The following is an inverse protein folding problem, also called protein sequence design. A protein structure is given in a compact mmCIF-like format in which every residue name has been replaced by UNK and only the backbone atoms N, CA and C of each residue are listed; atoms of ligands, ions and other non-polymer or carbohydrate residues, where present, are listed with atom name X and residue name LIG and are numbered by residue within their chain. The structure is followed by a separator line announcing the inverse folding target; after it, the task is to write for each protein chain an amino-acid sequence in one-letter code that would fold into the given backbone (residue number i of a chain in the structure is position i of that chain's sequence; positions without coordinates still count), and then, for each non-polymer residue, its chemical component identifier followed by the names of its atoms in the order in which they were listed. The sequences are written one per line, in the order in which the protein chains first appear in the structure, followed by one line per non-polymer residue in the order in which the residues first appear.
data_IF_520668677327
#
_entry.id   IF_520668677327
#
_cell.length_a   1.000
_cell.length_b   1.000
_cell.length_c   1.000
_cell.angle_alpha   90.00
_cell.angle_beta   90.00
_cell.angle_gamma   90.00
#
_symmetry.space_group_name_H-M   'P 1'
#
loop_
_entity.id
_entity.type
_entity.pdbx_description
1 polymer ?
#
# COMPACT_ATOMS: atom_id res chain seq x y z
N UNK A 1 -19.97 -34.62 -49.86
CA UNK A 1 -21.05 -34.28 -49.54
C UNK A 1 -21.61 -35.01 -48.14
N UNK A 2 -21.23 -34.10 -47.19
CA UNK A 2 -21.97 -33.58 -45.76
C UNK A 2 -21.60 -32.81 -45.19
N UNK A 3 -23.60 -32.62 -45.18
CA UNK A 3 -23.84 -31.15 -44.25
C UNK A 3 -23.34 -30.26 -43.32
N UNK A 4 -23.14 -29.35 -43.05
CA UNK A 4 -22.94 -28.39 -41.70
C UNK A 4 -24.61 -28.67 -41.44
N UNK A 5 -24.79 -28.65 -40.10
CA UNK A 5 -25.28 -28.35 -39.17
C UNK A 5 -25.13 -27.58 -37.70
N UNK A 6 -25.12 -26.05 -38.04
CA UNK A 6 -24.48 -25.37 -36.79
C UNK A 6 -26.78 -25.32 -36.02
N UNK A 7 -26.25 -25.90 -34.99
CA UNK A 7 -27.29 -25.81 -33.85
C UNK A 7 -27.03 -24.49 -33.06
N UNK A 8 -27.68 -23.66 -33.46
CA UNK A 8 -27.91 -21.89 -32.97
C UNK A 8 -29.10 -22.09 -31.54
N UNK A 9 -29.06 -22.90 -30.79
CA UNK A 9 -29.83 -22.53 -29.37
C UNK A 9 -30.46 -21.33 -29.27
N UNK A 10 -31.36 -21.03 -30.20
CA UNK A 10 -32.68 -19.98 -30.41
C UNK A 10 -32.83 -19.60 -28.58
N UNK A 11 -32.32 -18.28 -28.72
CA UNK A 11 -33.34 -17.46 -27.14
C UNK A 11 -34.99 -17.83 -27.81
N UNK A 12 -35.58 -18.43 -26.92
CA UNK A 12 -37.07 -18.12 -27.41
C UNK A 12 -37.79 -16.68 -26.82
N UNK A 13 -38.37 -16.09 -27.67
CA UNK A 13 -38.69 -14.62 -27.04
C UNK A 13 -39.82 -14.70 -26.30
N UNK A 14 -39.59 -13.12 -25.40
CA UNK A 14 -41.06 -13.03 -24.68
C UNK A 14 -42.01 -12.55 -25.28
N UNK A 15 -43.37 -13.15 -25.36
CA UNK A 15 -43.98 -12.54 -26.07
C UNK A 15 -44.62 -11.19 -25.30
N UNK A 16 -44.41 -9.81 -26.09
CA UNK A 16 -44.53 -8.66 -25.51
C UNK A 16 -45.62 -8.19 -25.27
N UNK A 17 -47.31 -9.18 -25.46
CA UNK A 17 -48.58 -8.61 -25.09
C UNK A 17 -49.20 -9.72 -24.68
N UNK A 18 -48.98 -10.46 -23.42
CA UNK A 18 -49.68 -11.36 -22.60
C UNK A 18 -50.44 -10.30 -21.54
N UNK A 19 -51.88 -9.72 -22.09
CA UNK A 19 -52.57 -9.08 -20.78
C UNK A 19 -52.00 -10.11 -19.37
N UNK A 20 -51.76 -9.26 -18.66
CA UNK A 20 -51.10 -9.37 -17.04
C UNK A 20 -53.06 -9.81 -16.31
N UNK A 21 -53.66 -9.88 -16.55
CA UNK A 21 -55.26 -10.41 -15.95
C UNK A 21 -55.38 -11.50 -16.17
N UNK A 22 -54.55 -12.35 -17.86
CA UNK A 22 -55.89 -14.00 -17.89
C UNK A 22 -55.16 -15.09 -17.15
N UNK A 23 -54.74 -14.96 -15.94
CA UNK A 23 -54.40 -16.40 -15.32
C UNK A 23 -55.43 -16.54 -13.85
N UNK A 24 -56.06 -15.58 -13.39
CA UNK A 24 -57.36 -15.89 -12.44
C UNK A 24 -58.43 -16.29 -13.18
N UNK A 25 -59.21 -16.97 -13.61
CA UNK A 25 -60.00 -17.31 -14.03
C UNK A 25 -60.09 -18.63 -12.89
N UNK A 26 -60.92 -18.70 -11.66
CA UNK A 26 -61.16 -19.39 -10.87
C UNK A 26 -62.50 -19.63 -11.11
N UNK A 27 -62.52 -21.03 -12.37
CA UNK A 27 -63.56 -21.67 -12.30
C UNK A 27 -64.03 -22.45 -11.33
N UNK A 28 -65.60 -22.73 -11.04
CA UNK A 28 -66.52 -22.54 -9.71
C UNK A 28 -65.61 -24.35 -9.32
N UNK A 29 -64.83 -25.32 -9.95
CA UNK A 29 -64.80 -26.40 -10.42
C UNK A 29 -63.48 -26.60 -9.32
N UNK A 30 -63.02 -26.29 -7.86
CA UNK A 30 -62.19 -26.65 -7.06
C UNK A 30 -62.18 -27.71 -6.43
N UNK A 31 -61.43 -29.10 -6.57
CA UNK A 31 -61.42 -30.43 -5.92
C UNK A 31 -61.63 -30.35 -4.44
N UNK A 32 -62.39 -30.22 -3.57
CA UNK A 32 -62.81 -30.22 -2.44
C UNK A 32 -61.53 -30.89 -1.43
N UNK A 33 -60.52 -31.27 -1.85
CA UNK A 33 -59.40 -31.87 -1.45
C UNK A 33 -58.30 -30.76 -1.57
N UNK A 34 -57.85 -29.60 -1.62
CA UNK A 34 -56.81 -28.71 -1.89
C UNK A 34 -55.93 -29.52 -0.91
N UNK A 35 -55.11 -30.45 -1.21
CA UNK A 35 -53.91 -30.47 0.02
C UNK A 35 -53.44 -29.14 1.12
N UNK A 36 -53.65 -29.35 2.42
CA UNK A 36 -53.12 -27.98 3.37
C UNK A 36 -51.79 -28.09 3.30
N UNK A 37 -51.66 -26.63 2.36
CA UNK A 37 -50.34 -25.82 2.27
C UNK A 37 -50.16 -25.94 3.96
N UNK A 38 -48.92 -26.12 3.97
CA UNK A 38 -48.57 -25.61 5.67
C UNK A 38 -48.69 -23.67 5.43
N UNK A 39 -48.72 -23.71 6.91
CA UNK A 39 -49.02 -22.55 7.27
C UNK A 39 -47.70 -21.70 6.49
N UNK A 40 -47.86 -20.72 5.68
CA UNK A 40 -46.86 -19.91 5.10
C UNK A 40 -45.95 -19.18 6.63
N UNK A 41 -45.35 -20.28 7.19
CA UNK A 41 -43.56 -19.48 7.80
C UNK A 41 -43.04 -18.45 7.20
N UNK A 42 -43.17 -17.04 8.07
CA UNK A 42 -42.17 -16.56 7.69
C UNK A 42 -41.00 -16.20 6.64
N UNK A 43 -41.04 -16.23 5.26
CA UNK A 43 -40.22 -16.28 4.47
C UNK A 43 -39.68 -15.41 4.96
N UNK A 44 -38.12 -15.27 5.39
CA UNK A 44 -36.92 -14.51 5.56
C UNK A 44 -37.21 -13.58 4.08
N UNK A 45 -38.03 -12.77 3.98
CA UNK A 45 -37.85 -12.00 2.26
C UNK A 45 -36.48 -11.56 2.66
N UNK A 46 -35.32 -12.04 1.85
CA UNK A 46 -34.19 -12.06 1.73
C UNK A 46 -34.45 -9.96 1.16
N UNK A 47 -33.71 -9.31 1.94
CA UNK A 47 -33.60 -7.99 1.60
C UNK A 47 -33.00 -7.45 0.10
N UNK A 48 -33.07 -6.41 -0.68
CA UNK A 48 -32.30 -6.44 -1.88
C UNK A 48 -31.23 -5.79 -1.42
N UNK A 49 -30.74 -5.34 -0.20
CA UNK A 49 -29.19 -5.78 -0.32
C UNK A 49 -28.71 -6.75 -0.12
N UNK A 50 -29.27 -7.85 0.76
CA UNK A 50 -28.83 -9.56 1.15
C UNK A 50 -28.97 -10.04 -0.64
N UNK A 51 -29.85 -9.81 -1.39
CA UNK A 51 -29.80 -10.01 -2.76
C UNK A 51 -28.74 -9.49 -3.73
N UNK A 52 -28.35 -8.70 -3.61
CA UNK A 52 -27.56 -7.84 -4.55
C UNK A 52 -25.72 -8.18 -4.19
N UNK A 53 -25.71 -8.62 -2.02
CA UNK A 53 -24.97 -9.17 -2.36
C UNK A 53 -24.42 -10.96 -2.39
N UNK A 54 -25.21 -11.92 -2.28
CA UNK A 54 -25.56 -12.84 -2.93
C UNK A 54 -25.03 -13.16 -4.42
N UNK A 55 -25.69 -11.81 -5.01
CA UNK A 55 -25.44 -11.74 -7.02
C UNK A 55 -24.23 -11.37 -6.88
N UNK A 56 -23.63 -10.40 -6.33
CA UNK A 56 -22.46 -10.00 -6.64
C UNK A 56 -21.29 -11.04 -5.74
N UNK A 57 -21.46 -12.06 -4.71
CA UNK A 57 -20.54 -13.41 -4.32
C UNK A 57 -20.60 -14.35 -5.28
N UNK A 58 -22.13 -14.45 -6.42
CA UNK A 58 -22.12 -15.55 -7.36
C UNK A 58 -21.22 -14.86 -8.49
N UNK A 59 -21.13 -13.56 -8.93
CA UNK A 59 -20.32 -13.15 -10.05
C UNK A 59 -18.94 -13.09 -9.79
N UNK A 60 -18.62 -12.54 -8.42
CA UNK A 60 -17.05 -13.22 -7.81
C UNK A 60 -16.79 -14.44 -8.09
N UNK A 61 -17.50 -15.20 -7.82
CA UNK A 61 -16.96 -16.90 -7.79
C UNK A 61 -16.95 -17.08 -8.83
N UNK A 62 -17.27 -16.44 -9.74
CA UNK A 62 -17.45 -16.76 -11.57
C UNK A 62 -16.39 -16.47 -12.40
N UNK A 63 -15.56 -14.94 -11.59
CA UNK A 63 -14.89 -13.92 -11.94
C UNK A 63 -13.35 -15.01 -11.28
N UNK A 64 -13.68 -15.71 -10.19
CA UNK A 64 -12.52 -16.22 -9.45
C UNK A 64 -12.34 -17.93 -9.82
N UNK A 65 -13.08 -18.09 -10.64
CA UNK A 65 -12.97 -19.67 -11.27
C UNK A 65 -11.79 -20.11 -11.50
N UNK A 66 -10.64 -21.20 -11.45
CA UNK A 66 -9.70 -21.67 -11.44
C UNK A 66 -8.27 -21.21 -11.16
N UNK A 67 -8.48 -19.97 -10.12
CA UNK A 67 -7.45 -19.70 -9.28
C UNK A 67 -7.90 -19.44 -7.92
N UNK A 68 -7.62 -19.81 -7.00
CA UNK A 68 -7.59 -19.62 -5.28
C UNK A 68 -6.95 -17.60 -5.34
N UNK A 69 -7.68 -16.73 -5.57
CA UNK A 69 -7.33 -15.37 -5.99
C UNK A 69 -7.74 -14.43 -4.63
N UNK A 70 -6.75 -14.69 -3.59
CA UNK A 70 -6.71 -13.77 -2.51
C UNK A 70 -6.90 -12.24 -2.36
N UNK A 71 -7.12 -11.44 -1.33
CA UNK A 71 -6.69 -10.17 -1.38
C UNK A 71 -4.89 -10.12 -1.11
N UNK A 72 -4.81 -10.56 -0.60
CA UNK A 72 -3.27 -11.45 0.19
C UNK A 72 -2.87 -11.70 -1.43
N UNK A 73 -3.07 -12.18 -2.09
CA UNK A 73 -2.13 -12.53 -3.36
C UNK A 73 -2.14 -12.27 -4.30
N UNK A 74 -3.29 -11.24 -4.87
CA UNK A 74 -3.57 -10.12 -5.78
C UNK A 74 -2.87 -8.95 -6.10
N UNK A 75 -2.20 -8.72 -7.26
CA UNK A 75 -1.65 -7.48 -7.29
C UNK A 75 -2.52 -6.35 -7.10
N UNK A 76 -1.66 -5.40 -6.32
CA UNK A 76 -2.55 -4.36 -5.75
C UNK A 76 -2.70 -3.32 -6.92
N UNK A 77 -3.67 -2.82 -7.20
CA UNK A 77 -4.47 -1.98 -8.45
C UNK A 77 -5.76 -0.75 -7.98
N UNK A 78 -6.08 0.02 -8.87
CA UNK A 78 -7.31 0.71 -8.85
C UNK A 78 -8.56 -0.26 -8.66
N UNK A 79 -8.90 -1.19 -9.83
CA UNK A 79 -9.89 -2.44 -9.11
C UNK A 79 -9.72 -2.99 -8.19
N UNK A 80 -8.29 -3.55 -7.19
CA UNK A 80 -8.58 -4.13 -6.15
C UNK A 80 -8.92 -3.48 -5.32
N UNK A 81 -8.44 -1.98 -5.33
CA UNK A 81 -9.07 -1.09 -4.45
C UNK A 81 -11.18 -1.05 -4.21
N UNK A 82 -11.40 -1.08 -6.08
CA UNK A 82 -12.79 -1.31 -5.61
C UNK A 82 -13.62 -2.54 -5.45
N UNK A 83 -12.96 -3.48 -5.30
CA UNK A 83 -13.37 -4.96 -5.39
C UNK A 83 -13.23 -4.76 -3.73
N UNK A 84 -12.16 -4.69 -3.09
CA UNK A 84 -11.94 -4.68 -1.84
C UNK A 84 -12.85 -3.43 -0.74
N UNK A 85 -13.37 -2.24 -1.71
CA UNK A 85 -14.40 -1.26 -0.88
C UNK A 85 -15.68 -2.26 -1.10
N UNK A 86 -16.72 -2.44 -2.10
CA UNK A 86 -17.49 -3.52 -2.03
C UNK A 86 -17.43 -4.91 -1.36
N UNK A 87 -16.71 -5.37 -1.35
CA UNK A 87 -17.00 -6.88 -0.68
C UNK A 87 -16.74 -6.53 1.17
N UNK A 88 -16.00 -5.10 1.38
CA UNK A 88 -15.60 -4.86 2.56
C UNK A 88 -16.52 -3.98 3.33
N UNK A 89 -17.64 -3.69 2.59
CA UNK A 89 -18.49 -2.38 2.47
C UNK A 89 -19.58 -3.06 3.95
N UNK A 90 -20.26 -4.47 4.67
CA UNK A 90 -20.24 -5.02 5.33
C UNK A 90 -19.77 -5.81 5.95
N UNK A 91 -18.51 -5.31 6.98
CA UNK A 91 -17.16 -6.30 7.78
C UNK A 91 -17.88 -6.93 8.61
N UNK A 92 -19.20 -6.99 8.76
CA UNK A 92 -19.96 -8.17 9.84
C UNK A 92 -20.25 -9.34 9.34
N UNK A 93 -20.66 -9.13 7.94
CA UNK A 93 -20.88 -10.53 7.03
C UNK A 93 -19.60 -11.24 6.84
N UNK A 94 -18.18 -10.83 6.93
CA UNK A 94 -17.27 -11.47 6.94
C UNK A 94 -16.74 -12.50 7.59
N UNK A 95 -16.20 -13.65 7.68
CA UNK A 95 -15.30 -14.28 8.58
C UNK A 95 -13.94 -13.71 9.20
N UNK A 96 -13.23 -14.44 10.37
CA UNK A 96 -12.26 -13.76 10.42
C UNK A 96 -11.17 -14.05 9.74
N UNK A 97 -11.04 -15.13 8.70
CA UNK A 97 -10.06 -15.00 7.84
C UNK A 97 -10.38 -14.32 6.68
N UNK A 98 -11.55 -13.79 6.06
CA UNK A 98 -11.55 -12.92 4.93
C UNK A 98 -11.16 -11.14 6.15
N UNK A 99 -11.62 -10.79 6.85
CA UNK A 99 -11.27 -9.73 7.51
C UNK A 99 -9.84 -9.55 7.89
N UNK A 100 -9.28 -10.81 7.87
CA UNK A 100 -7.46 -10.49 7.64
C UNK A 100 -7.24 -10.06 6.08
N UNK A 101 -7.92 -11.19 5.68
CA UNK A 101 -7.26 -11.20 4.30
C UNK A 101 -7.48 -9.58 3.55
N UNK A 102 -8.84 -9.05 3.81
CA UNK A 102 -9.20 -7.84 3.44
C UNK A 102 -8.26 -6.28 4.27
N UNK A 103 -8.04 -6.94 5.00
CA UNK A 103 -6.66 -6.02 5.72
C UNK A 103 -6.24 -5.69 5.02
N UNK A 104 -5.13 -6.89 4.81
CA UNK A 104 -3.97 -7.22 4.35
C UNK A 104 -4.29 -6.47 2.76
N UNK A 105 -5.43 -6.39 2.05
CA UNK A 105 -5.74 -6.52 0.21
C UNK A 105 -5.83 -4.94 0.17
N UNK A 106 -6.64 -3.85 1.69
CA UNK A 106 -6.07 -2.36 1.66
C UNK A 106 -4.55 -2.58 2.27
N UNK A 107 -3.70 -3.09 2.89
CA UNK A 107 -2.40 -2.28 3.42
C UNK A 107 -1.95 -2.41 2.12
N UNK A 108 -2.07 -3.55 1.38
CA UNK A 108 -1.59 -3.54 -0.45
C UNK A 108 -1.86 -2.71 -1.19
N UNK A 109 -3.19 -1.93 -1.33
CA UNK A 109 -3.23 -1.15 -2.09
C UNK A 109 -3.32 0.45 -1.59
N UNK A 110 -2.86 0.25 0.19
CA UNK A 110 -2.34 1.75 -0.13
C UNK A 110 -0.80 1.94 0.14
N UNK A 111 -0.10 0.85 -0.19
CA UNK A 111 1.73 0.70 -0.36
C UNK A 111 1.82 1.15 -2.33
N UNK A 112 0.77 0.60 -2.81
CA UNK A 112 0.52 0.93 -4.36
C UNK A 112 0.30 2.44 -4.57
N UNK A 113 -0.29 2.65 -4.30
CA UNK A 113 -1.28 3.84 -4.20
C UNK A 113 0.02 4.99 -3.54
N UNK A 114 0.39 4.81 -2.20
CA UNK A 114 1.69 6.03 -1.88
C UNK A 114 2.54 5.48 -3.00
N UNK A 115 3.11 4.49 -3.28
CA UNK A 115 4.82 4.52 -4.08
C UNK A 115 4.34 4.62 -5.57
N UNK A 116 3.10 5.05 -6.13
CA UNK A 116 2.53 5.52 -7.27
C UNK A 116 2.81 6.99 -7.10
N UNK A 117 2.31 7.59 -5.96
CA UNK A 117 2.46 8.91 -5.36
C UNK A 117 3.96 9.43 -5.62
N UNK A 118 4.52 8.59 -5.11
CA UNK A 118 6.11 8.41 -4.96
C UNK A 118 6.85 8.81 -6.54
N UNK A 119 6.30 8.11 -7.40
CA UNK A 119 6.70 7.90 -8.91
C UNK A 119 6.07 9.36 -9.49
N UNK A 120 5.10 9.99 -9.09
CA UNK A 120 4.80 11.42 -9.77
C UNK A 120 5.54 12.18 -8.69
N UNK A 121 5.68 12.77 -7.46
CA UNK A 121 6.10 13.47 -6.83
C UNK A 121 8.21 13.28 -7.09
N UNK A 122 8.60 12.78 -8.31
CA UNK A 122 10.13 12.32 -8.54
C UNK A 122 9.94 12.82 -9.81
N UNK A 123 9.03 12.56 -10.59
CA UNK A 123 8.49 13.54 -11.97
C UNK A 123 8.60 14.87 -11.58
N UNK A 124 7.93 15.35 -10.66
CA UNK A 124 7.58 16.94 -10.32
C UNK A 124 8.76 17.28 -9.81
N UNK A 125 10.16 16.74 -9.41
CA UNK A 125 11.06 17.01 -8.69
C UNK A 125 12.51 17.02 -10.26
N UNK A 126 11.59 15.68 -11.00
CA UNK A 126 13.10 16.16 -12.50
C UNK A 126 12.75 17.34 -13.39
N UNK A 127 11.27 17.51 -13.09
CA UNK A 127 10.98 18.89 -14.08
C UNK A 127 11.75 20.12 -13.65
N UNK A 128 12.16 20.19 -12.27
CA UNK A 128 12.82 21.58 -11.09
C UNK A 128 13.92 21.37 -11.00
N UNK A 129 14.77 21.42 -12.23
CA UNK A 129 16.07 21.17 -11.62
C UNK A 129 16.57 22.22 -11.03
N UNK A 130 17.14 22.15 -9.95
CA UNK A 130 18.14 23.38 -8.97
C UNK A 130 19.17 22.74 -8.47
N UNK A 131 19.92 24.15 -7.75
CA UNK A 131 21.10 23.88 -7.57
C UNK A 131 21.06 23.64 -5.90
N UNK A 132 20.11 23.01 -5.11
CA UNK A 132 19.73 22.78 -3.57
C UNK A 132 20.42 21.95 -3.47
N UNK A 133 21.62 21.16 -3.10
CA UNK A 133 22.67 20.18 -2.47
C UNK A 133 22.59 20.28 -1.58
N UNK A 134 21.31 20.58 -0.59
CA UNK A 134 21.20 20.27 0.61
C UNK A 134 20.65 18.64 1.01
N UNK A 135 20.42 18.19 -0.33
CA UNK A 135 19.78 16.83 -0.35
C UNK A 135 21.04 15.85 -0.39
N UNK A 136 21.60 15.35 1.00
CA UNK A 136 22.90 14.53 1.55
C UNK A 136 23.28 13.29 0.42
N UNK A 137 24.12 13.88 -0.47
CA UNK A 137 24.71 12.82 -1.24
C UNK A 137 25.60 13.70 -2.05
N UNK A 138 26.75 13.94 -1.75
CA UNK A 138 27.84 14.56 -2.83
C UNK A 138 28.08 13.63 -4.06
N UNK A 139 27.34 12.63 -4.07
CA UNK A 139 27.67 12.39 -5.63
C UNK A 139 26.13 11.40 -6.30
N UNK A 140 25.41 12.21 -5.61
CA UNK A 140 23.56 11.57 -6.36
C UNK A 140 23.23 13.06 -6.66
N UNK A 141 22.63 12.99 -7.66
CA UNK A 141 21.50 14.07 -8.77
C UNK A 141 20.45 14.08 -7.91
N UNK A 142 20.54 15.05 -6.76
CA UNK A 142 19.54 15.58 -5.98
C UNK A 142 19.47 16.73 -5.76
N UNK A 143 19.76 17.56 -7.76
CA UNK A 143 19.35 19.46 -7.36
C UNK A 143 18.03 19.35 -7.82
N UNK A 144 17.20 19.62 -6.42
CA UNK A 144 16.54 20.05 -6.10
C UNK A 144 15.95 21.66 -6.23
N UNK A 145 14.34 22.09 -7.65
CA UNK A 145 14.41 23.18 -6.98
C UNK A 145 13.57 24.09 -6.08
N UNK A 146 14.55 25.21 -5.43
CA UNK A 146 14.26 25.82 -4.28
C UNK A 146 12.81 26.08 -3.91
N UNK A 147 12.04 26.55 -4.71
CA UNK A 147 10.55 26.55 -4.45
C UNK A 147 9.67 25.23 -4.23
N UNK A 148 10.22 24.11 -4.93
CA UNK A 148 9.45 22.58 -5.39
C UNK A 148 9.46 22.20 -3.74
N UNK A 149 9.74 22.32 -2.76
CA UNK A 149 9.51 21.52 -1.48
C UNK A 149 8.04 22.82 -1.44
N UNK A 150 8.23 24.26 -1.29
CA UNK A 150 6.70 24.91 -0.77
C UNK A 150 5.76 24.71 -1.91
N UNK A 151 5.70 24.21 -3.12
CA UNK A 151 5.01 23.81 -3.90
C UNK A 151 4.02 22.75 -3.41
N UNK A 152 4.89 21.40 -2.97
CA UNK A 152 4.14 20.46 -2.30
C UNK A 152 3.94 20.67 -1.16
N UNK A 153 4.57 21.35 -0.34
CA UNK A 153 3.94 21.42 1.12
C UNK A 153 2.62 22.46 1.07
N UNK A 154 2.57 23.68 0.08
CA UNK A 154 1.19 24.35 0.14
C UNK A 154 -0.08 23.16 -0.35
N UNK A 155 0.36 22.48 -1.77
CA UNK A 155 -0.60 21.22 -1.72
C UNK A 155 -1.49 20.50 -1.02
N UNK A 156 0.02 19.62 -0.09
CA UNK A 156 -0.27 18.59 0.67
C UNK A 156 -1.05 19.65 2.34
N UNK A 157 -0.76 20.68 2.52
CA UNK A 157 -0.68 20.87 3.73
C UNK A 157 0.64 20.60 4.83
N UNK A 158 1.68 20.39 4.31
CA UNK A 158 3.00 20.14 4.99
C UNK A 158 3.96 21.03 5.24
N UNK A 159 4.22 20.98 5.90
CA UNK A 159 5.76 21.95 6.46
C UNK A 159 6.78 22.06 5.02
N UNK A 160 7.49 22.87 4.94
CA UNK A 160 8.62 22.75 3.96
C UNK A 160 9.53 21.78 3.72
N UNK A 161 10.05 21.55 5.08
CA UNK A 161 10.83 19.94 5.15
C UNK A 161 10.56 18.93 5.35
N UNK A 162 9.57 18.17 5.50
CA UNK A 162 8.64 17.17 5.07
C UNK A 162 8.30 17.18 3.71
N UNK A 163 7.99 17.78 2.93
CA UNK A 163 7.77 18.08 1.75
C UNK A 163 9.16 17.96 0.93
N UNK A 164 10.12 18.83 1.47
CA UNK A 164 12.10 18.51 0.49
C UNK A 164 12.05 17.06 1.19
N UNK A 165 12.00 16.24 2.22
CA UNK A 165 12.12 15.11 2.74
C UNK A 165 11.30 13.82 1.06
N UNK A 166 9.75 13.79 1.40
CA UNK A 166 9.39 13.34 -0.01
C UNK A 166 10.06 13.40 -1.00
N UNK A 167 10.39 14.86 -1.66
CA UNK A 167 10.78 15.07 -2.55
C UNK A 167 12.37 14.36 -2.95
N UNK A 168 13.02 14.52 -1.88
CA UNK A 168 14.62 13.91 -1.76
C UNK A 168 14.35 12.50 -1.76
N UNK A 169 13.55 12.01 -1.27
CA UNK A 169 13.05 10.05 -0.61
C UNK A 169 12.43 9.71 -2.06
N UNK A 170 11.38 10.35 -2.93
CA UNK A 170 10.97 10.38 -4.19
C UNK A 170 12.04 10.31 -5.48
N UNK A 171 12.82 10.95 -5.71
CA UNK A 171 13.92 11.12 -6.74
C UNK A 171 15.19 9.84 -6.36
N UNK A 172 15.36 9.30 -4.93
CA UNK A 172 16.17 8.42 -4.56
C UNK A 172 15.50 6.92 -4.68
N UNK A 173 14.49 7.10 -4.68
CA UNK A 173 13.68 5.33 -4.84
C UNK A 173 13.69 5.53 -6.18
N UNK A 174 13.66 6.62 -7.18
CA UNK A 174 13.63 6.42 -8.70
C UNK A 174 14.85 6.15 -9.37
N UNK A 175 15.79 6.97 -8.80
CA UNK A 175 16.85 6.73 -9.68
C UNK A 175 18.06 5.95 -8.88
N UNK A 176 18.30 5.90 -7.47
CA UNK A 176 19.48 4.74 -6.83
C UNK A 176 18.63 3.75 -6.49
N UNK A 177 17.65 3.53 -5.93
CA UNK A 177 16.60 2.40 -5.94
C UNK A 177 15.15 1.53 -6.31
N UNK A 178 15.53 1.35 -7.43
CA UNK A 178 14.25 1.47 -8.14
C UNK A 178 13.87 -0.17 -7.77
N UNK A 179 14.29 -0.92 -7.68
CA UNK A 179 13.88 -2.54 -7.17
C UNK A 179 12.92 -2.45 -6.13
N UNK A 180 13.48 -1.61 -5.26
CA UNK A 180 12.50 -1.26 -4.10
C UNK A 180 11.14 -0.32 -4.21
N UNK A 181 11.46 0.39 -4.94
CA UNK A 181 9.71 0.98 -5.36
C UNK A 181 9.42 0.05 -6.07
N UNK A 182 9.57 -0.71 -7.12
CA UNK A 182 9.35 -1.68 -7.74
C UNK A 182 7.91 -2.88 -6.64
N UNK A 183 9.32 -3.07 -5.39
CA UNK A 183 8.70 -4.13 -4.50
C UNK A 183 7.20 -3.79 -3.80
N UNK A 184 7.78 -2.39 -3.61
CA UNK A 184 7.22 -1.50 -2.55
C UNK A 184 5.22 -0.99 -3.07
N UNK A 185 5.37 -1.06 -5.16
CA UNK A 185 4.49 -0.61 -5.78
C UNK A 185 3.76 -2.06 -5.71
N UNK A 186 4.62 -3.21 -5.56
CA UNK A 186 3.59 -4.95 -5.35
C UNK A 186 3.44 -5.17 -4.63
N UNK A 187 3.04 -3.89 -3.64
CA UNK A 187 2.35 -4.26 -1.92
C UNK A 187 3.31 -4.91 -1.37
N UNK A 188 4.26 -5.29 -1.39
CA UNK A 188 5.15 -5.81 -0.81
C UNK A 188 5.74 -5.57 0.58
N UNK A 189 5.92 -4.48 0.69
CA UNK A 189 6.38 -3.76 1.42
C UNK A 189 6.01 -2.19 1.75
N UNK A 190 5.87 -1.53 3.25
CA UNK A 190 5.11 -0.21 3.53
C UNK A 190 5.89 0.64 3.67
N UNK A 191 5.27 2.20 3.10
CA UNK A 191 5.86 3.27 3.17
C UNK A 191 7.27 2.84 4.33
N UNK A 192 6.71 2.24 5.44
CA UNK A 192 7.78 2.63 6.67
C UNK A 192 9.19 2.02 6.78
N UNK A 193 8.94 1.10 6.27
CA UNK A 193 9.83 0.06 5.25
C UNK A 193 10.79 0.17 4.42
N UNK A 194 10.25 1.14 3.18
CA UNK A 194 10.42 1.65 2.58
C UNK A 194 11.92 2.56 2.92
N UNK A 195 11.29 3.39 4.37
CA UNK A 195 11.65 4.84 4.26
C UNK A 195 12.67 4.49 5.14
N UNK A 196 13.16 3.34 5.64
CA UNK A 196 14.21 2.58 6.76
C UNK A 196 15.41 2.03 5.43
N UNK A 197 14.75 1.77 4.54
CA UNK A 197 16.21 1.11 3.44
C UNK A 197 16.70 2.25 2.83
N UNK A 198 15.37 3.69 2.58
CA UNK A 198 16.45 4.90 2.07
C UNK A 198 17.37 5.93 3.04
N UNK A 199 16.83 5.77 4.36
CA UNK A 199 17.25 6.26 5.65
C UNK A 199 18.90 5.16 5.54
N UNK A 200 18.54 4.31 5.47
CA UNK A 200 19.93 3.24 5.57
C UNK A 200 21.09 3.46 4.65
N UNK A 201 20.60 4.06 3.86
CA UNK A 201 21.40 4.08 2.37
C UNK A 201 21.92 5.45 2.06
N UNK A 202 20.89 6.03 2.65
CA UNK A 202 21.11 7.72 2.03
C UNK A 202 22.72 8.60 1.81
N UNK A 203 23.34 8.28 2.92
CA UNK A 203 25.17 8.49 3.05
C UNK A 203 25.64 7.87 1.95
N UNK A 204 25.49 6.72 1.87
CA UNK A 204 26.07 5.70 0.37
C UNK A 204 26.10 6.04 -0.85
N UNK A 205 27.49 5.98 -1.22
CA UNK A 205 27.49 6.15 -2.74
C UNK A 205 26.49 5.28 -3.84
N UNK A 206 25.89 5.62 -4.99
CA UNK A 206 24.45 5.03 -5.94
C UNK A 206 24.95 3.54 -6.05
N UNK A 207 26.48 2.64 -6.28
CA UNK A 207 26.75 1.45 -6.20
C UNK A 207 26.44 1.06 -5.23
N UNK A 208 27.17 1.44 -3.56
CA UNK A 208 27.18 0.51 -2.72
C UNK A 208 25.59 0.77 -2.00
N UNK A 209 24.50 2.27 -2.43
CA UNK A 209 23.33 1.88 -2.24
C UNK A 209 22.80 0.65 -2.56
N UNK A 210 23.14 0.86 -4.15
CA UNK A 210 22.21 -1.17 -4.68
C UNK A 210 22.67 -1.99 -4.42
N UNK A 211 23.89 -2.16 -3.73
CA UNK A 211 24.50 -3.42 -3.39
C UNK A 211 23.99 -3.78 -2.25
N UNK A 212 23.84 -2.74 -1.00
CA UNK A 212 22.95 -2.89 0.29
C UNK A 212 21.14 -3.52 -0.49
N UNK A 213 20.61 -2.51 -0.93
CA UNK A 213 19.48 -2.93 -1.26
C UNK A 213 19.53 -4.25 -2.12
N UNK A 214 19.92 -4.43 -2.99
CA UNK A 214 20.13 -6.17 -3.52
C UNK A 214 20.10 -7.54 -1.95
N UNK A 215 20.83 -6.85 -1.03
CA UNK A 215 20.97 -8.16 0.30
C UNK A 215 19.68 -8.11 0.88
N UNK A 216 19.15 -6.87 0.70
CA UNK A 216 18.17 -6.55 1.81
C UNK A 216 16.75 -7.08 1.16
N UNK A 217 16.27 -6.60 -0.09
CA UNK A 217 15.24 -6.93 -0.43
C UNK A 217 14.28 -8.24 -0.69
N UNK A 218 15.05 -9.22 -0.78
CA UNK A 218 14.94 -10.65 -0.98
C UNK A 218 13.82 -11.14 -0.02
N UNK A 219 14.26 -10.69 1.37
CA UNK A 219 13.55 -11.01 2.86
C UNK A 219 12.37 -9.86 3.26
N UNK A 220 12.89 -8.80 2.94
CA UNK A 220 12.47 -7.55 3.55
C UNK A 220 10.70 -7.69 3.33
N UNK A 221 10.08 -8.28 2.68
CA UNK A 221 8.64 -8.42 2.69
C UNK A 221 8.48 -9.11 3.96
N UNK A 222 9.09 -10.40 4.17
CA UNK A 222 8.83 -11.17 5.43
C UNK A 222 9.13 -10.59 6.72
N UNK A 223 10.18 -9.65 6.60
CA UNK A 223 10.16 -8.92 7.83
C UNK A 223 9.54 -7.45 8.66
N UNK A 224 9.51 -7.44 9.87
CA UNK A 224 8.86 -6.73 10.56
C UNK A 224 9.71 -5.73 10.27
N UNK A 225 9.25 -3.99 10.62
CA UNK A 225 10.37 -2.79 10.47
C UNK A 225 11.61 -2.76 11.29
N UNK A 226 11.61 -3.58 12.03
CA UNK A 226 12.81 -4.04 13.17
C UNK A 226 13.74 -4.44 12.85
N UNK A 227 13.45 -5.80 12.00
CA UNK A 227 14.27 -6.60 11.14
C UNK A 227 14.86 -6.27 10.09
N UNK A 228 13.87 -5.50 9.40
CA UNK A 228 14.47 -4.58 8.09
C UNK A 228 15.42 -3.45 8.38
N UNK A 229 15.55 -2.93 9.85
CA UNK A 229 16.37 -1.61 10.05
C UNK A 229 17.87 -2.56 10.09
N UNK A 230 17.92 -3.45 11.22
CA UNK A 230 18.79 -4.08 11.68
C UNK A 230 19.68 -5.24 10.75
N UNK A 231 18.81 -5.02 8.81
CA UNK A 231 19.38 -6.24 8.21
C UNK A 231 20.15 -5.07 6.85
N UNK A 232 19.51 -3.52 7.08
CA UNK A 232 19.81 -2.67 6.36
C UNK A 232 21.02 -2.58 7.01
N UNK A 233 21.30 -1.71 8.43
CA UNK A 233 22.60 -1.92 9.24
C UNK A 233 23.79 -2.71 8.88
N UNK A 234 23.22 -4.32 8.63
CA UNK A 234 24.60 -5.37 8.62
C UNK A 234 24.65 -5.69 6.96
N UNK A 235 23.79 -5.27 6.31
CA UNK A 235 24.56 -4.80 4.59
C UNK A 235 24.84 -3.72 4.73
N UNK A 236 25.19 -2.74 5.31
CA UNK A 236 25.69 -1.31 5.24
C UNK A 236 27.22 -1.86 5.18
N UNK A 237 26.93 -2.59 6.20
CA UNK A 237 28.61 -2.65 7.25
C UNK A 237 29.29 -3.89 6.78
N UNK A 238 28.69 -4.73 5.71
CA UNK A 238 29.08 -5.72 4.65
C UNK A 238 29.64 -5.10 3.72
N UNK A 239 29.17 -3.96 2.92
CA UNK A 239 29.03 -3.09 1.73
C UNK A 239 30.11 -2.17 1.74
N UNK A 240 30.55 -1.59 3.26
CA UNK A 240 30.81 -0.08 2.99
C UNK A 240 31.51 -0.43 4.75
N UNK A 241 32.68 -1.41 4.87
CA UNK A 241 33.44 -1.43 6.19
C UNK A 241 33.88 -0.53 6.78
N UNK A 242 34.76 0.19 5.58
CA UNK A 242 35.61 1.43 6.17
C UNK A 242 34.81 2.76 6.19
N UNK A 243 34.37 3.02 4.87
CA UNK A 243 32.98 4.14 5.83
C UNK A 243 32.11 3.60 7.13
N UNK A 244 32.19 3.05 7.44
CA UNK A 244 31.70 2.71 9.30
C UNK A 244 32.60 3.53 10.06
N UNK A 245 34.14 3.04 9.94
CA UNK A 245 35.21 3.83 10.71
C UNK A 245 34.83 4.82 10.58
N UNK A 246 35.43 5.37 8.97
CA UNK A 246 35.31 6.75 8.72
C UNK A 246 34.48 7.65 9.26
N UNK A 247 33.06 7.34 8.95
CA UNK A 247 31.85 7.92 9.91
C UNK A 247 31.76 7.66 11.37
N UNK A 248 32.19 6.93 12.05
CA UNK A 248 32.30 6.50 13.28
C UNK A 248 33.17 8.10 13.72
N UNK A 249 34.86 7.98 13.45
CA UNK A 249 35.67 9.06 13.09
C UNK A 249 35.12 10.58 13.21
N UNK A 250 34.44 10.57 12.03
CA UNK A 250 33.59 12.19 11.68
C UNK A 250 32.84 12.64 12.97
N UNK A 251 31.67 11.87 12.97
CA UNK A 251 30.77 12.03 14.14
C UNK A 251 31.18 12.59 15.60
N UNK A 252 32.35 11.44 15.71
CA UNK A 252 33.28 11.79 16.67
C UNK A 252 34.04 13.47 16.79
N UNK A 253 34.25 13.65 15.60
CA UNK A 253 35.08 15.01 15.90
C UNK A 253 33.62 16.28 15.70
N UNK A 254 32.56 15.78 14.92
CA UNK A 254 31.45 16.91 15.08
C UNK A 254 30.40 16.58 17.17
N UNK A 255 31.06 16.02 17.38
CA UNK A 255 30.32 15.91 18.65
C UNK A 255 30.24 17.43 19.31
N UNK A 256 28.57 17.95 20.38
CA UNK A 256 28.33 19.37 20.24
C UNK A 256 27.33 19.07 21.13
N UNK A 257 27.04 20.15 21.95
CA UNK A 257 26.43 20.55 22.92
C UNK A 257 25.34 21.40 22.09
N UNK A 258 24.35 21.35 22.19
CA UNK A 258 23.26 22.20 21.75
C UNK A 258 21.79 22.62 23.00
N UNK A 259 22.35 23.99 23.05
CA UNK A 259 20.89 24.68 24.20
C UNK A 259 19.30 24.99 22.84
N UNK A 260 18.60 24.11 23.39
CA UNK A 260 17.37 24.89 23.14
C UNK A 260 16.28 25.43 24.20
N UNK A 261 15.95 26.67 23.70
CA UNK A 261 15.33 27.17 24.91
C UNK A 261 13.15 26.71 24.67
N UNK A 262 13.48 26.40 25.63
CA UNK A 262 11.58 25.75 25.96
C UNK A 262 10.40 26.73 26.34
N UNK A 263 9.73 26.84 26.39
CA UNK A 263 8.30 27.27 27.02
C UNK A 263 8.33 28.12 28.05
N UNK A 264 7.98 28.78 28.94
CA UNK A 264 7.97 29.34 30.16
C UNK A 264 9.41 29.41 31.08
N UNK A 265 10.02 29.56 30.50
CA UNK A 265 11.64 29.78 30.62
C UNK A 265 12.61 28.67 30.93
N UNK A 266 12.22 27.61 30.29
CA UNK A 266 12.95 26.35 30.52
C UNK A 266 13.49 26.40 29.63
N UNK A 267 14.54 25.07 29.30
CA UNK A 267 15.62 25.27 27.88
C UNK A 267 16.03 23.42 28.37
N UNK A 268 15.96 22.95 26.84
CA UNK A 268 16.97 21.63 26.81
C UNK A 268 18.16 21.57 26.54
N UNK A 269 18.98 20.75 26.83
CA UNK A 269 20.36 20.86 27.17
C UNK A 269 20.41 19.01 26.04
N UNK A 270 20.77 19.41 25.01
CA UNK A 270 21.13 17.71 23.97
C UNK A 270 22.55 17.55 23.19
N UNK A 271 23.32 16.68 24.01
CA UNK A 271 24.17 16.23 23.82
C UNK A 271 24.88 15.17 23.02
N UNK A 272 25.35 15.37 21.86
CA UNK A 272 25.78 14.25 20.58
C UNK A 272 26.96 13.77 21.53
N UNK A 273 27.56 13.29 22.01
CA UNK A 273 29.01 12.43 22.08
C UNK A 273 28.87 10.58 21.85
N UNK A 274 30.17 10.24 22.45
CA UNK A 274 30.13 8.50 21.60
C UNK A 274 29.55 8.08 22.85
N UNK A 275 28.78 7.21 22.78
CA UNK A 275 27.88 5.74 22.96
C UNK A 275 28.78 5.79 24.61
N UNK A 276 30.01 5.28 24.74
CA UNK A 276 30.88 5.08 25.82
C UNK A 276 30.67 6.52 26.72
N UNK A 277 31.03 7.71 25.97
CA UNK A 277 30.72 8.77 26.83
C UNK A 277 29.71 9.20 27.46
N UNK A 278 28.19 8.98 26.49
CA UNK A 278 26.97 8.96 27.09
C UNK A 278 26.85 8.17 28.35
N UNK A 279 27.01 6.52 28.02
CA UNK A 279 26.92 6.05 29.44
C UNK A 279 27.54 6.77 30.50
N UNK A 280 28.71 7.29 30.62
CA UNK A 280 29.57 7.51 31.64
C UNK A 280 28.52 8.93 32.36
N UNK A 281 28.17 9.63 31.01
CA UNK A 281 27.45 10.52 32.31
C UNK A 281 25.60 10.37 32.56
N UNK A 282 25.36 9.23 32.33
CA UNK A 282 24.31 9.19 32.35
C UNK A 282 23.92 7.96 33.75
N UNK A 283 24.83 8.33 34.73
CA UNK A 283 24.92 8.33 36.25
C UNK A 283 24.00 6.65 36.95
N UNK A 284 24.28 6.17 35.72
CA UNK A 284 24.15 4.49 35.77
C UNK A 284 24.90 3.96 35.83
#
# INVERSE_FOLDING_TARGET
MFDTVCSSGLLRDWPEDAPLDAVLDRGEDCPEDCPDLPPLEEVAVETAEERAARQWRGREEWLRFGVERTYGNTEPSALLGMELDVDADSPGSLSDAELIDAVVGFDRVAAWAQARRTEVLAEFARRRPGDDNTMVAVDKPCGLGRFAPDEVGLALRKSRMTAKAELGRAVQLTQVLPEALAVWKAGRLDERRVAAICDGVHYLPVDKARAVQARVLDRAPEQTLAQVKAAVKRAVAQVDPEGVFARHRAAHRERRVVLNPEEEGMASLWASMSAADALACSGR
#
